data_IF_643605653734
#
_entry.id   IF_643605653734
#
_cell.length_a   1.000
_cell.length_b   1.000
_cell.length_c   1.000
_cell.angle_alpha   90.00
_cell.angle_beta   90.00
_cell.angle_gamma   90.00
#
_symmetry.space_group_name_H-M   'P 1'
#
loop_
_entity.id
_entity.type
_entity.pdbx_description
1 polymer ?
#
# COMPACT_ATOMS: atom_id res chain seq x y z
N UNK A 1 -27.86 -19.15 -65.84
CA UNK A 1 -27.59 -20.13 -66.81
C UNK A 1 -26.47 -20.12 -66.94
N UNK A 2 -25.16 -21.61 -66.43
CA UNK A 2 -24.26 -21.71 -66.54
C UNK A 2 -22.77 -20.72 -65.90
N UNK A 3 -21.68 -21.56 -65.16
CA UNK A 3 -21.63 -23.02 -65.12
C UNK A 3 -20.37 -23.13 -63.88
N UNK A 4 -20.21 -24.21 -63.33
CA UNK A 4 -19.66 -24.47 -62.08
C UNK A 4 -18.09 -24.73 -62.74
N UNK A 5 -16.89 -24.01 -61.96
CA UNK A 5 -15.90 -25.08 -62.04
C UNK A 5 -15.41 -25.04 -60.55
N UNK A 6 -15.00 -26.64 -60.46
CA UNK A 6 -13.84 -27.41 -59.16
C UNK A 6 -12.88 -27.32 -59.20
N UNK A 7 -12.13 -27.13 -58.12
CA UNK A 7 -10.62 -27.20 -57.92
C UNK A 7 -10.51 -27.68 -56.86
N UNK A 8 -10.59 -29.46 -56.64
CA UNK A 8 -8.96 -29.84 -55.49
C UNK A 8 -9.09 -29.70 -54.07
N UNK A 9 -9.45 -31.01 -53.67
CA UNK A 9 -9.59 -31.38 -52.07
C UNK A 9 -8.13 -31.79 -52.34
N UNK A 10 -6.60 -31.80 -51.68
CA UNK A 10 -5.84 -31.84 -51.79
C UNK A 10 -5.54 -32.87 -50.31
N UNK A 11 -6.02 -34.51 -50.16
CA UNK A 11 -5.74 -34.85 -49.22
C UNK A 11 -4.09 -35.38 -48.26
N UNK A 12 -3.73 -34.06 -47.36
CA UNK A 12 -2.29 -34.61 -47.05
C UNK A 12 -2.50 -35.63 -45.70
N UNK A 13 -1.95 -36.80 -46.30
CA UNK A 13 -1.75 -37.89 -45.50
C UNK A 13 -0.50 -37.20 -44.30
N UNK A 14 -0.64 -36.70 -43.19
CA UNK A 14 -0.14 -36.53 -42.39
C UNK A 14 0.63 -37.72 -41.41
N UNK A 15 1.74 -38.59 -41.88
CA UNK A 15 2.15 -39.38 -41.27
C UNK A 15 2.08 -39.55 -39.88
N UNK A 16 1.08 -39.04 -38.64
CA UNK A 16 1.35 -40.00 -37.48
C UNK A 16 2.70 -40.95 -37.09
N UNK A 17 3.91 -40.45 -36.95
CA UNK A 17 4.85 -40.93 -36.24
C UNK A 17 4.71 -40.65 -34.65
N UNK A 18 4.35 -41.83 -33.98
CA UNK A 18 4.24 -41.49 -32.30
C UNK A 18 5.30 -40.93 -31.92
N UNK A 19 4.54 -39.74 -30.99
CA UNK A 19 5.48 -39.27 -29.41
C UNK A 19 5.27 -40.05 -28.71
N UNK A 20 6.87 -41.05 -28.57
CA UNK A 20 7.34 -41.82 -26.83
C UNK A 20 6.90 -40.86 -25.93
N UNK A 21 5.98 -41.24 -25.38
CA UNK A 21 5.59 -40.82 -23.63
C UNK A 21 6.81 -40.72 -22.86
N UNK A 22 8.14 -40.56 -23.22
CA UNK A 22 8.81 -39.92 -22.22
C UNK A 22 8.29 -39.70 -20.66
N UNK A 23 7.28 -40.81 -19.99
CA UNK A 23 6.95 -40.44 -18.67
C UNK A 23 8.20 -40.10 -17.73
N UNK A 24 8.39 -38.81 -17.65
CA UNK A 24 9.44 -38.41 -16.94
C UNK A 24 8.70 -38.24 -15.62
N UNK A 25 9.14 -39.21 -14.65
CA UNK A 25 9.00 -39.55 -13.48
C UNK A 25 9.59 -37.89 -12.69
N UNK A 26 8.51 -37.55 -12.66
CA UNK A 26 8.84 -35.96 -11.44
C UNK A 26 8.94 -36.40 -10.13
N UNK A 27 10.26 -36.13 -9.76
CA UNK A 27 10.57 -36.60 -8.47
C UNK A 27 9.72 -35.74 -7.51
N UNK A 28 9.08 -35.97 -7.40
CA UNK A 28 8.42 -34.80 -5.81
C UNK A 28 8.99 -35.50 -4.62
N UNK A 29 10.30 -35.92 -4.36
CA UNK A 29 11.09 -35.88 -3.46
C UNK A 29 11.82 -34.83 -2.88
N UNK A 30 11.06 -33.97 -3.02
CA UNK A 30 11.22 -32.60 -2.12
C UNK A 30 11.61 -32.81 -0.66
N UNK A 31 12.41 -32.69 0.32
CA UNK A 31 13.01 -32.35 1.21
C UNK A 31 11.66 -31.96 2.31
N UNK A 32 11.29 -32.74 3.13
CA UNK A 32 10.08 -32.24 3.69
C UNK A 32 10.52 -31.38 4.95
N UNK A 33 10.27 -30.38 4.84
CA UNK A 33 10.66 -29.13 5.48
C UNK A 33 9.86 -29.20 7.01
N UNK A 34 10.62 -29.27 7.65
CA UNK A 34 9.92 -29.24 9.35
C UNK A 34 9.23 -28.03 9.63
N UNK A 35 8.14 -27.43 9.32
CA UNK A 35 7.74 -26.19 9.60
C UNK A 35 6.52 -26.42 10.91
N UNK A 36 6.80 -25.71 11.47
CA UNK A 36 6.35 -25.41 12.96
C UNK A 36 5.14 -24.39 12.94
N UNK A 37 5.46 -23.55 11.89
CA UNK A 37 4.50 -22.69 11.56
C UNK A 37 2.83 -23.02 11.92
N UNK A 38 1.99 -22.47 12.28
CA UNK A 38 0.52 -22.58 12.31
C UNK A 38 -0.16 -21.44 12.57
N UNK A 39 -1.88 -21.20 12.50
CA UNK A 39 -2.39 -19.73 12.31
C UNK A 39 -2.00 -19.60 13.93
N UNK A 40 -1.72 -20.17 14.81
CA UNK A 40 -2.21 -19.81 16.47
C UNK A 40 -0.57 -19.23 16.32
N UNK A 41 0.28 -19.29 16.23
CA UNK A 41 1.72 -19.14 16.02
C UNK A 41 2.36 -17.15 15.27
N UNK A 42 1.73 -17.02 14.40
CA UNK A 42 1.55 -16.17 13.54
C UNK A 42 1.62 -14.93 14.38
N UNK A 43 0.98 -14.82 15.41
CA UNK A 43 1.03 -12.96 16.07
C UNK A 43 2.39 -13.17 16.40
N UNK A 44 2.87 -11.74 16.20
CA UNK A 44 4.02 -11.11 16.37
C UNK A 44 5.03 -11.24 15.38
N UNK A 45 4.74 -12.03 14.66
CA UNK A 45 5.42 -12.01 13.06
C UNK A 45 5.20 -11.20 12.08
N UNK A 46 6.30 -11.05 11.53
CA UNK A 46 6.68 -10.14 10.27
C UNK A 46 7.23 -10.95 9.28
N UNK A 47 6.57 -10.70 7.97
CA UNK A 47 6.43 -11.42 6.62
C UNK A 47 6.90 -10.19 5.44
N UNK A 48 7.76 -10.92 4.55
CA UNK A 48 7.87 -9.91 3.26
C UNK A 48 7.50 -10.52 1.98
N UNK A 49 7.02 -10.05 0.94
CA UNK A 49 6.77 -10.77 -0.30
C UNK A 49 8.08 -11.30 -0.72
N UNK A 50 7.75 -12.37 -1.11
CA UNK A 50 9.13 -13.23 -1.49
C UNK A 50 8.58 -13.00 -3.36
N UNK A 51 9.59 -12.03 -4.21
CA UNK A 51 9.63 -11.74 -5.28
C UNK A 51 10.32 -12.79 -6.23
N UNK A 52 10.16 -12.56 -7.67
CA UNK A 52 10.73 -13.68 -8.27
C UNK A 52 11.27 -12.82 -9.37
N UNK A 53 12.33 -12.38 -9.27
CA UNK A 53 13.43 -11.67 -10.56
C UNK A 53 12.71 -11.74 -11.72
N UNK A 54 14.11 -11.51 -13.15
CA UNK A 54 13.40 -11.25 -14.55
C UNK A 54 14.41 -12.98 -14.31
N UNK A 55 15.39 -12.52 -13.87
CA UNK A 55 16.60 -14.38 -14.41
C UNK A 55 16.03 -15.40 -13.47
N UNK A 56 14.62 -15.54 -12.63
CA UNK A 56 14.14 -16.28 -11.82
C UNK A 56 14.90 -16.57 -10.55
N UNK A 57 15.71 -15.91 -10.12
CA UNK A 57 15.94 -15.92 -8.95
C UNK A 57 15.13 -15.44 -7.71
N UNK A 58 14.79 -15.77 -6.82
CA UNK A 58 13.80 -15.09 -5.63
C UNK A 58 14.45 -15.06 -4.22
N UNK A 59 14.04 -13.57 -4.41
CA UNK A 59 14.63 -12.63 -3.32
C UNK A 59 12.96 -12.15 -2.06
N UNK A 60 13.71 -11.84 -0.76
CA UNK A 60 12.72 -11.33 -0.44
C UNK A 60 12.79 -9.35 -0.48
N UNK A 61 11.48 -9.01 -1.00
CA UNK A 61 10.61 -7.59 -0.96
C UNK A 61 10.37 -7.05 -0.05
N UNK A 62 10.94 -6.40 1.24
CA UNK A 62 10.94 -5.33 1.78
C UNK A 62 9.46 -4.24 1.83
N UNK A 63 9.94 -4.17 0.50
CA UNK A 63 8.96 -3.15 -0.11
C UNK A 63 7.22 -3.28 0.13
N UNK A 64 6.99 -4.41 0.03
CA UNK A 64 5.64 -5.15 0.16
C UNK A 64 5.92 -6.25 1.40
N UNK A 65 5.25 -5.76 2.92
CA UNK A 65 5.68 -6.65 3.77
C UNK A 65 4.32 -6.39 4.67
N UNK A 66 3.92 -6.74 5.72
CA UNK A 66 3.00 -7.84 6.46
C UNK A 66 3.60 -8.07 7.68
N UNK A 67 2.71 -7.33 8.65
CA UNK A 67 3.21 -7.85 9.82
C UNK A 67 1.37 -8.11 10.87
N UNK A 68 1.73 -9.52 11.67
CA UNK A 68 0.59 -9.99 12.11
C UNK A 68 0.98 -9.63 13.85
N UNK A 69 0.00 -9.47 14.32
CA UNK A 69 -0.19 -9.38 15.51
C UNK A 69 -1.94 -9.59 16.19
N UNK A 70 -1.69 -9.84 17.73
CA UNK A 70 -2.64 -10.29 18.22
C UNK A 70 -3.34 -9.04 19.65
N UNK A 71 -4.38 -8.67 19.90
CA UNK A 71 -4.90 -7.79 20.64
C UNK A 71 -6.17 -8.97 21.06
N UNK A 72 -6.07 -9.94 22.56
CA UNK A 72 -6.70 -10.18 23.26
C UNK A 72 -6.95 -11.86 22.46
N UNK A 73 -8.30 -11.85 21.79
CA UNK A 73 -8.53 -13.23 20.81
C UNK A 73 -8.35 -12.77 19.37
N UNK A 74 -8.29 -11.43 19.19
CA UNK A 74 -8.74 -11.10 17.81
C UNK A 74 -7.29 -10.47 17.37
N UNK A 75 -7.41 -11.43 15.90
CA UNK A 75 -5.78 -11.21 15.37
C UNK A 75 -6.08 -9.52 14.44
N UNK A 76 -4.92 -8.91 14.44
CA UNK A 76 -4.47 -7.97 13.44
C UNK A 76 -3.87 -7.96 12.48
N UNK A 77 -4.01 -7.26 11.35
CA UNK A 77 -2.27 -6.90 10.39
C UNK A 77 -2.52 -5.70 9.78
N UNK A 78 -1.19 -5.23 10.01
CA UNK A 78 0.01 -4.24 9.41
C UNK A 78 0.03 -4.77 7.96
N UNK A 79 -0.47 -4.22 6.69
CA UNK A 79 0.31 -4.58 5.67
C UNK A 79 0.22 -3.10 4.34
N UNK A 80 0.80 -2.98 3.65
CA UNK A 80 0.80 -1.96 2.80
C UNK A 80 0.69 -2.42 1.38
N UNK A 81 0.37 -3.40 1.20
CA UNK A 81 -0.26 -3.61 -0.26
C UNK A 81 0.43 -3.37 -1.51
N UNK A 82 2.08 -3.44 -1.14
CA UNK A 82 3.46 -2.89 -2.14
C UNK A 82 3.20 -1.29 -1.95
N UNK A 83 2.34 -0.73 -1.48
CA UNK A 83 2.92 0.58 -1.23
C UNK A 83 3.85 1.00 -0.56
N UNK A 84 4.77 1.83 -0.90
CA UNK A 84 6.32 2.39 -0.15
C UNK A 84 5.83 3.71 1.17
N UNK A 85 4.48 4.51 1.01
CA UNK A 85 3.94 5.19 1.72
C UNK A 85 2.64 4.73 2.77
N UNK A 86 2.01 4.04 2.07
CA UNK A 86 0.76 3.60 2.60
C UNK A 86 1.17 2.70 3.61
N UNK A 87 0.28 2.34 4.91
CA UNK A 87 0.47 1.62 5.95
C UNK A 87 -1.33 1.39 6.33
N UNK A 88 -1.87 0.15 6.47
CA UNK A 88 -2.86 -0.47 6.35
C UNK A 88 -3.50 -1.07 7.55
N UNK A 89 -4.41 -1.28 8.37
CA UNK A 89 -4.96 -2.20 9.42
C UNK A 89 -6.14 -2.65 9.02
N UNK A 90 -5.76 -4.03 9.64
CA UNK A 90 -6.55 -4.83 8.71
C UNK A 90 -7.31 -5.49 10.24
N UNK A 91 -8.63 -5.70 10.47
CA UNK A 91 -8.88 -6.52 11.31
C UNK A 91 -9.14 -7.93 10.94
N UNK A 92 -8.85 -9.63 11.73
CA UNK A 92 -8.50 -10.19 11.07
C UNK A 92 -9.47 -11.56 11.74
N UNK A 93 -10.40 -12.53 10.95
CA UNK A 93 -10.82 -13.45 11.96
C UNK A 93 -10.52 -15.01 11.31
N UNK A 94 -10.12 -15.67 11.98
CA UNK A 94 -9.70 -17.05 11.82
C UNK A 94 -11.14 -17.79 10.97
N UNK A 95 -10.94 -18.27 9.56
CA UNK A 95 -11.95 -18.76 9.18
C UNK A 95 -11.39 -20.53 8.13
N UNK A 96 -12.23 -21.31 8.98
CA UNK A 96 -11.31 -22.36 8.23
C UNK A 96 -9.70 -22.85 8.53
N UNK A 97 -9.13 -22.73 7.50
CA UNK A 97 -7.56 -23.22 7.73
C UNK A 97 -6.74 -22.10 7.22
N UNK A 98 -7.32 -20.49 7.74
CA UNK A 98 -6.54 -19.12 6.88
C UNK A 98 -7.60 -17.97 8.04
N UNK A 99 -6.57 -16.75 8.17
CA UNK A 99 -7.17 -15.87 8.57
C UNK A 99 -7.64 -14.86 7.04
N UNK A 100 -9.11 -14.41 7.26
CA UNK A 100 -9.36 -13.70 6.42
C UNK A 100 -9.38 -12.40 7.07
N UNK A 101 -8.66 -11.36 6.64
CA UNK A 101 -8.66 -9.83 7.05
C UNK A 101 -9.21 -8.58 6.34
N UNK A 102 -9.93 -7.90 7.03
CA UNK A 102 -10.57 -6.79 6.27
C UNK A 102 -10.25 -5.37 6.87
N UNK A 103 -9.95 -4.21 5.98
CA UNK A 103 -9.57 -2.87 6.14
C UNK A 103 -11.08 -2.69 6.79
N UNK A 104 -11.22 -1.28 7.81
CA UNK A 104 -12.37 -1.08 8.24
C UNK A 104 -13.10 -0.30 6.94
N UNK A 105 -14.53 -0.84 6.49
CA UNK A 105 -15.59 -0.39 5.50
C UNK A 105 -15.51 1.35 5.79
N UNK A 106 -15.32 1.69 4.51
CA UNK A 106 -15.37 3.02 3.69
C UNK A 106 -16.99 3.94 4.02
N UNK A 107 -17.53 3.69 4.95
CA UNK A 107 -18.84 3.66 4.92
C UNK A 107 -19.50 4.14 4.18
N UNK A 108 -19.23 5.56 3.89
CA UNK A 108 -19.74 7.22 2.97
C UNK A 108 -19.83 6.66 1.75
N UNK A 109 -18.05 6.12 1.15
CA UNK A 109 -18.01 5.87 -0.50
C UNK A 109 -18.33 4.47 -0.92
N UNK A 110 -18.93 3.66 0.11
CA UNK A 110 -19.81 2.69 -0.35
C UNK A 110 -21.32 2.96 -0.36
N UNK A 111 -20.86 3.80 0.20
CA UNK A 111 -23.05 4.44 0.05
C UNK A 111 -23.07 5.15 -1.02
N UNK A 112 -22.22 6.35 -1.24
CA UNK A 112 -21.91 6.72 -2.33
C UNK A 112 -22.02 5.87 -3.76
N UNK A 113 -21.06 4.99 -3.86
CA UNK A 113 -21.05 3.78 -4.69
C UNK A 113 -22.43 3.53 -4.99
N UNK A 114 -23.13 2.95 -4.14
CA UNK A 114 -24.44 2.24 -4.15
C UNK A 114 -25.62 3.12 -4.66
N UNK A 115 -24.94 4.44 -4.55
CA UNK A 115 -26.22 5.46 -4.30
C UNK A 115 -26.07 5.82 -6.47
N UNK A 116 -24.91 5.98 -6.78
CA UNK A 116 -24.95 6.16 -7.92
C UNK A 116 -24.84 4.95 -8.93
N UNK A 117 -25.37 3.56 -8.74
CA UNK A 117 -25.15 2.68 -9.24
C UNK A 117 -26.57 2.63 -10.08
N UNK A 118 -26.70 1.86 -11.11
CA UNK A 118 -28.55 1.96 -11.63
C UNK A 118 -29.24 1.01 -11.18
N UNK A 119 -29.95 1.65 -10.52
CA UNK A 119 -31.25 0.80 -9.96
C UNK A 119 -31.07 0.63 -8.38
N UNK A 120 -30.00 1.48 -7.87
CA UNK A 120 -29.97 1.15 -6.51
C UNK A 120 -30.05 2.05 -5.02
N UNK A 121 -30.28 1.88 -4.43
CA UNK A 121 -30.10 3.26 -3.89
C UNK A 121 -29.10 2.88 -1.95
N UNK A 122 -28.47 3.81 -1.33
CA UNK A 122 -28.35 3.82 -0.52
C UNK A 122 -28.88 3.91 0.82
N UNK A 123 -29.03 2.55 1.60
CA UNK A 123 -30.16 2.58 2.67
C UNK A 123 -29.09 1.68 3.93
N UNK A 124 -29.67 2.11 4.89
CA UNK A 124 -28.75 1.54 6.06
C UNK A 124 -28.69 -0.25 6.10
N UNK A 125 -29.87 -0.69 5.70
CA UNK A 125 -30.44 -2.38 5.44
C UNK A 125 -29.32 -2.86 4.29
N UNK A 126 -29.48 -1.76 3.03
CA UNK A 126 -27.87 -2.60 1.75
C UNK A 126 -26.86 -1.88 2.29
N UNK A 127 -26.27 -0.80 3.20
CA UNK A 127 -25.21 -0.81 3.39
C UNK A 127 -24.39 -1.83 4.62
N UNK A 128 -25.55 -2.23 5.14
CA UNK A 128 -25.12 -3.28 6.36
C UNK A 128 -24.43 -4.62 5.64
N UNK A 129 -25.26 -4.75 4.80
CA UNK A 129 -24.71 -5.94 4.07
C UNK A 129 -23.36 -6.14 3.58
N UNK A 130 -22.65 -4.69 3.28
CA UNK A 130 -21.62 -4.56 2.94
C UNK A 130 -20.72 -4.29 3.86
N UNK A 131 -21.35 -4.18 5.27
CA UNK A 131 -20.67 -3.65 6.88
C UNK A 131 -21.17 -4.51 7.34
N UNK A 132 -21.27 -5.87 8.14
CA UNK A 132 -22.09 -6.29 9.56
C UNK A 132 -21.90 -5.61 10.60
N UNK A 133 -20.32 -5.38 10.56
CA UNK A 133 -19.84 -5.46 11.76
C UNK A 133 -19.77 -3.32 12.05
N UNK A 134 -20.32 -2.94 11.42
CA UNK A 134 -20.51 -1.25 11.67
C UNK A 134 -22.11 -1.03 12.42
N UNK A 135 -22.03 -0.22 13.38
CA UNK A 135 -23.22 0.18 14.23
C UNK A 135 -24.57 0.78 13.70
N UNK A 136 -25.66 0.58 13.83
CA UNK A 136 -26.67 0.63 13.23
C UNK A 136 -26.17 2.67 13.01
N UNK A 137 -25.94 3.38 13.83
CA UNK A 137 -25.68 4.66 14.15
C UNK A 137 -24.16 5.29 13.18
N UNK A 138 -23.25 4.51 13.26
CA UNK A 138 -22.63 4.50 12.13
C UNK A 138 -22.94 4.73 10.69
N UNK A 139 -23.95 3.69 10.27
CA UNK A 139 -24.44 3.73 8.89
C UNK A 139 -25.63 4.53 8.39
N UNK A 140 -26.30 4.80 9.62
CA UNK A 140 -27.53 6.39 9.59
C UNK A 140 -26.32 7.60 9.14
N UNK A 141 -25.77 7.79 9.71
CA UNK A 141 -24.64 8.83 9.45
C UNK A 141 -23.66 8.78 8.45
N UNK A 142 -23.30 7.79 7.74
CA UNK A 142 -22.84 7.43 6.51
C UNK A 142 -23.74 7.82 5.18
N UNK A 143 -25.07 7.10 5.70
CA UNK A 143 -26.12 7.37 4.34
C UNK A 143 -26.38 8.79 4.43
N UNK A 144 -27.11 9.34 5.46
CA UNK A 144 -27.09 11.15 5.80
C UNK A 144 -25.52 11.55 4.64
N UNK A 145 -24.24 11.74 5.23
CA UNK A 145 -23.29 12.25 4.44
C UNK A 145 -23.42 11.98 3.24
N UNK A 146 -23.47 11.12 2.66
CA UNK A 146 -22.85 10.74 1.26
C UNK A 146 -24.61 10.94 0.79
N UNK A 147 -25.37 10.91 1.04
CA UNK A 147 -26.94 11.33 0.30
C UNK A 147 -26.81 12.53 -0.09
N UNK A 148 -25.92 13.45 1.01
CA UNK A 148 -26.15 14.90 0.50
C UNK A 148 -25.03 15.11 0.13
N UNK A 149 -23.72 14.44 -0.16
CA UNK A 149 -22.84 14.63 -1.30
C UNK A 149 -23.57 14.56 -2.68
N UNK A 150 -24.14 13.14 -2.93
CA UNK A 150 -24.91 13.02 -4.07
C UNK A 150 -25.81 13.92 -4.49
N UNK A 151 -26.57 14.38 -3.80
CA UNK A 151 -27.70 14.94 -3.87
C UNK A 151 -26.91 17.09 -4.53
N UNK A 152 -25.51 16.96 -3.92
CA UNK A 152 -24.36 18.26 -4.76
C UNK A 152 -24.65 18.06 -5.76
N UNK A 153 -24.11 16.74 -6.47
CA UNK A 153 -23.59 16.48 -7.91
C UNK A 153 -24.94 16.35 -8.94
N UNK A 154 -25.92 15.47 -8.24
CA UNK A 154 -26.83 15.56 -8.88
C UNK A 154 -27.32 16.13 -10.02
N UNK A 155 -27.81 16.35 -10.82
CA UNK A 155 -28.41 17.01 -12.00
C UNK A 155 -27.29 17.97 -12.29
N UNK A 156 -26.15 18.37 -12.21
CA UNK A 156 -24.73 18.76 -12.41
C UNK A 156 -23.93 18.64 -13.57
N UNK A 157 -23.37 19.32 -14.51
CA UNK A 157 -22.25 19.17 -15.16
C UNK A 157 -21.35 17.70 -14.87
N UNK A 158 -21.01 18.15 -13.71
CA UNK A 158 -20.52 17.54 -12.69
C UNK A 158 -20.33 15.61 -12.90
N UNK A 159 -21.66 15.80 -12.56
CA UNK A 159 -22.51 14.34 -12.38
C UNK A 159 -21.82 13.07 -13.09
N UNK A 160 -21.58 13.04 -14.39
CA UNK A 160 -21.10 12.08 -14.90
C UNK A 160 -19.76 11.73 -14.30
N UNK A 161 -18.87 12.59 -13.88
CA UNK A 161 -17.28 12.65 -13.41
C UNK A 161 -17.86 12.14 -12.34
N UNK A 162 -18.97 12.70 -11.50
CA UNK A 162 -18.92 11.83 -9.94
C UNK A 162 -19.49 10.20 -10.08
N UNK A 163 -20.36 9.86 -11.06
CA UNK A 163 -21.07 8.87 -11.38
C UNK A 163 -19.51 7.89 -11.89
N UNK A 164 -18.87 8.05 -12.24
CA UNK A 164 -17.56 7.42 -13.01
C UNK A 164 -16.68 7.27 -12.14
N UNK A 165 -16.16 8.26 -10.72
CA UNK A 165 -15.45 8.75 -9.48
C UNK A 165 -16.13 6.98 -8.59
N UNK A 166 -16.99 7.06 -8.48
CA UNK A 166 -17.87 6.34 -7.66
C UNK A 166 -18.41 4.62 -8.22
N UNK A 167 -18.57 4.82 -9.01
CA UNK A 167 -19.01 3.46 -9.90
C UNK A 167 -18.12 3.13 -10.95
N UNK A 168 -16.85 2.48 -10.76
CA UNK A 168 -16.01 1.88 -11.42
C UNK A 168 -14.77 0.83 -10.89
N UNK A 169 -14.48 -0.09 -11.60
CA UNK A 169 -13.93 -0.88 -10.64
C UNK A 169 -12.29 -0.62 -10.14
N UNK A 170 -12.04 0.29 -10.36
CA UNK A 170 -10.80 0.94 -9.36
C UNK A 170 -11.10 1.54 -8.19
N UNK A 171 -13.00 1.95 -7.76
CA UNK A 171 -13.03 2.46 -6.98
C UNK A 171 -12.69 1.43 -5.47
N UNK A 172 -11.43 1.49 -4.66
CA UNK A 172 -11.60 0.45 -4.04
C UNK A 172 -11.73 0.78 -2.51
N UNK A 173 -12.69 0.41 -2.15
CA UNK A 173 -13.84 0.22 -1.17
C UNK A 173 -13.49 -0.11 0.15
N UNK A 174 -12.38 -1.27 -0.13
CA UNK A 174 -11.93 -1.99 1.49
C UNK A 174 -11.31 -3.02 0.90
N UNK A 175 -9.75 -2.81 1.40
CA UNK A 175 -8.81 -4.20 1.52
C UNK A 175 -9.51 -5.23 1.68
N UNK A 176 -9.05 -6.06 1.14
CA UNK A 176 -9.54 -7.92 1.71
C UNK A 176 -8.14 -8.67 1.55
N UNK A 177 -7.43 -9.70 2.81
CA UNK A 177 -6.53 -10.08 2.67
C UNK A 177 -6.55 -11.57 3.26
N UNK A 178 -6.63 -12.67 2.75
CA UNK A 178 -6.82 -14.16 2.87
C UNK A 178 -5.09 -14.25 2.98
N UNK A 179 -4.29 -14.52 4.77
CA UNK A 179 -3.38 -15.32 5.07
C UNK A 179 -3.64 -16.71 5.13
N UNK A 180 -2.87 -17.49 4.53
CA UNK A 180 -2.96 -19.15 4.92
C UNK A 180 -1.31 -19.41 4.67
N UNK A 181 -1.36 -20.55 5.72
CA UNK A 181 -0.09 -21.21 6.23
C UNK A 181 0.41 -22.38 4.85
N UNK A 182 1.32 -22.45 4.18
CA UNK A 182 1.81 -23.22 3.44
C UNK A 182 2.74 -24.22 4.05
N UNK A 183 2.23 -25.61 4.31
CA UNK A 183 3.20 -26.68 5.30
C UNK A 183 4.33 -26.91 4.72
N UNK A 184 4.36 -27.32 3.10
CA UNK A 184 5.32 -27.55 2.04
C UNK A 184 6.62 -26.65 2.39
N UNK A 185 5.98 -25.47 2.00
CA UNK A 185 7.34 -24.44 1.90
C UNK A 185 7.70 -23.54 3.28
N UNK A 186 6.89 -23.78 4.13
CA UNK A 186 6.78 -23.35 5.51
C UNK A 186 6.84 -20.75 5.61
N UNK A 187 5.66 -21.31 4.23
CA UNK A 187 5.93 -19.79 4.12
C UNK A 187 4.24 -19.03 4.40
N UNK A 188 3.43 -18.28 4.12
CA UNK A 188 2.42 -16.98 4.38
C UNK A 188 2.15 -17.39 2.31
N UNK A 189 1.19 -17.81 2.38
CA UNK A 189 0.30 -17.94 0.71
C UNK A 189 -0.44 -16.58 0.86
N UNK A 190 -0.40 -15.71 0.67
CA UNK A 190 -1.43 -13.85 0.79
C UNK A 190 -2.30 -13.86 -0.59
N UNK A 191 -3.18 -14.01 -0.55
CA UNK A 191 -4.21 -13.62 -1.77
C UNK A 191 -4.68 -11.61 -1.51
N UNK A 192 -3.87 -11.16 -1.76
CA UNK A 192 -4.57 -9.26 -1.39
C UNK A 192 -5.67 -9.22 -2.83
N UNK A 193 -6.27 -8.58 -2.07
CA UNK A 193 -7.71 -8.13 -2.96
C UNK A 193 -7.89 -6.81 -2.62
N UNK A 194 -8.79 -6.61 -3.16
CA UNK A 194 -9.86 -5.63 -2.74
C UNK A 194 -11.37 -6.04 -3.08
N UNK A 195 -12.26 -4.97 -2.62
CA UNK A 195 -13.74 -4.95 -2.59
C UNK A 195 -14.26 -3.60 -2.77
N UNK A 196 -15.46 -3.52 -4.26
CA UNK A 196 -15.33 -2.45 -4.55
C UNK A 196 -17.39 -2.67 -5.39
N UNK A 197 -18.12 -1.80 -5.63
CA UNK A 197 -19.01 -1.64 -5.94
C UNK A 197 -19.14 -1.13 -7.18
N UNK A 198 -19.61 -2.40 -8.21
CA UNK A 198 -20.35 -1.69 -9.75
C UNK A 198 -21.37 -2.05 -10.22
N UNK A 199 -22.10 -1.33 -10.46
CA UNK A 199 -23.05 -1.59 -11.21
C UNK A 199 -24.23 -1.96 -9.59
N UNK A 200 -23.88 -1.74 -8.54
CA UNK A 200 -25.19 -1.96 -7.43
C UNK A 200 -24.70 -3.84 -7.33
N UNK A 201 -23.28 -4.35 -7.45
CA UNK A 201 -22.89 -5.29 -7.04
C UNK A 201 -21.79 -5.22 -6.09
N UNK A 202 -21.88 -6.07 -5.33
CA UNK A 202 -20.23 -6.30 -4.45
C UNK A 202 -19.03 -7.28 -5.91
N UNK A 203 -18.10 -6.63 -6.30
CA UNK A 203 -17.06 -7.09 -6.97
C UNK A 203 -15.94 -7.14 -6.23
N UNK A 204 -14.97 -8.06 -6.13
CA UNK A 204 -13.51 -8.06 -5.16
C UNK A 204 -12.95 -8.30 -6.98
N UNK A 205 -11.57 -7.83 -6.65
CA UNK A 205 -10.68 -8.01 -7.81
C UNK A 205 -9.28 -7.37 -6.86
N UNK A 206 -8.28 -8.07 -8.13
CA UNK A 206 -6.75 -8.31 -7.26
C UNK A 206 -5.97 -6.91 -7.25
N UNK A 207 -5.52 -6.57 -5.67
CA UNK A 207 -4.60 -5.72 -5.89
C UNK A 207 -3.03 -6.32 -6.55
N UNK A 208 -2.93 -5.15 -7.40
CA UNK A 208 -1.38 -5.26 -7.95
C UNK A 208 -0.07 -6.39 -7.27
N UNK A 209 -0.40 -6.83 -5.60
CA UNK A 209 0.78 -8.18 -5.45
C UNK A 209 -0.31 -9.26 -5.43
N UNK A 210 -1.43 -9.17 -5.92
CA UNK A 210 -2.68 -10.31 -5.81
C UNK A 210 -1.90 -11.70 -4.93
N UNK A 211 -2.11 -12.89 -5.68
CA UNK A 211 -1.43 -14.10 -4.69
C UNK A 211 -0.26 -14.70 -4.61
N UNK A 212 0.57 -14.13 -3.61
CA UNK A 212 1.94 -14.59 -3.71
C UNK A 212 2.38 -14.73 -2.41
N UNK A 213 3.40 -15.59 -2.45
CA UNK A 213 4.20 -15.83 -1.12
C UNK A 213 5.09 -15.26 -0.42
N UNK A 214 4.74 -15.13 0.75
CA UNK A 214 5.43 -14.16 1.85
C UNK A 214 6.30 -15.35 2.71
N UNK A 215 7.81 -14.48 2.72
CA UNK A 215 8.59 -15.28 3.91
C UNK A 215 8.96 -14.50 5.21
N UNK A 216 8.83 -15.34 5.96
CA UNK A 216 9.12 -14.60 7.29
C UNK A 216 10.56 -13.98 7.26
N UNK A 217 10.49 -12.63 7.72
CA UNK A 217 11.58 -11.95 8.47
C UNK A 217 11.61 -11.02 9.74
N UNK A 218 13.48 -10.99 10.17
CA UNK A 218 13.61 -10.10 11.47
C UNK A 218 14.17 -8.92 10.98
N UNK A 219 14.17 -8.56 10.07
CA UNK A 219 14.59 -6.92 9.51
C UNK A 219 13.56 -6.51 10.08
N UNK A 220 14.38 -4.95 10.75
CA UNK A 220 13.43 -3.88 11.64
C UNK A 220 13.05 -3.27 10.33
N UNK A 221 11.73 -3.17 9.92
CA UNK A 221 10.88 -2.31 9.23
C UNK A 221 9.75 -0.95 9.47
N UNK A 222 9.77 0.01 8.55
CA UNK A 222 8.72 0.89 8.91
C UNK A 222 7.57 0.46 8.97
N UNK A 223 6.36 0.63 10.17
CA UNK A 223 5.01 -0.15 9.98
C UNK A 223 4.37 1.25 10.39
N UNK A 224 4.80 2.50 9.95
CA UNK A 224 4.33 3.85 9.80
C UNK A 224 3.37 4.17 8.46
N UNK A 225 2.18 4.90 8.36
CA UNK A 225 1.33 5.28 7.25
C UNK A 225 2.16 6.91 7.07
N UNK A 226 2.34 7.03 5.86
CA UNK A 226 3.05 8.42 5.64
C UNK A 226 1.60 9.10 5.22
N UNK A 227 2.07 10.34 6.77
CA UNK A 227 0.25 10.74 6.92
C UNK A 227 0.63 11.92 5.81
N UNK A 228 2.01 12.55 5.66
CA UNK A 228 2.31 13.77 4.49
C UNK A 228 3.34 13.87 3.50
N UNK A 229 2.75 13.49 1.94
CA UNK A 229 3.20 13.69 0.90
C UNK A 229 4.05 14.63 0.02
N UNK A 230 3.08 15.94 0.86
CA UNK A 230 3.29 17.09 0.16
C UNK A 230 4.36 17.77 0.94
N UNK A 231 4.72 17.71 1.94
CA UNK A 231 5.40 18.40 2.99
C UNK A 231 6.67 17.96 3.00
N UNK A 232 7.09 16.94 2.74
CA UNK A 232 8.72 16.58 2.19
C UNK A 232 8.91 16.53 0.47
N UNK A 233 10.03 17.66 0.73
CA UNK A 233 10.05 17.29 -0.54
C UNK A 233 11.90 17.47 -0.59
N UNK A 234 12.11 16.52 -1.63
CA UNK A 234 13.71 16.46 -2.41
C UNK A 234 14.33 17.12 -3.07
N UNK A 235 15.48 17.93 -3.42
CA UNK A 235 15.80 19.14 -4.36
C UNK A 235 17.10 18.68 -4.32
N UNK A 236 18.07 19.53 -5.13
CA UNK A 236 19.56 19.16 -5.43
C UNK A 236 19.94 20.20 -4.72
N UNK A 237 19.41 21.29 -4.19
CA UNK A 237 20.01 22.39 -3.08
C UNK A 237 20.01 22.20 -1.61
N UNK A 238 21.31 21.69 -0.91
CA UNK A 238 21.33 21.57 0.63
C UNK A 238 20.90 22.86 1.47
N UNK A 239 20.37 24.18 0.65
CA UNK A 239 20.11 25.00 1.31
C UNK A 239 18.48 25.49 1.64
N UNK A 240 17.97 25.64 2.50
CA UNK A 240 16.65 26.03 2.95
C UNK A 240 15.75 26.61 2.15
N UNK A 241 14.65 26.43 1.50
CA UNK A 241 14.16 27.48 0.47
C UNK A 241 14.17 29.15 1.40
N UNK A 242 14.30 30.08 0.59
CA UNK A 242 13.87 31.14 1.02
C UNK A 242 12.22 31.25 1.02
N UNK A 243 11.80 30.79 0.38
CA UNK A 243 10.24 30.66 0.12
C UNK A 243 9.54 29.84 0.03
N UNK A 244 9.47 28.88 1.41
CA UNK A 244 8.68 27.41 1.23
C UNK A 244 7.89 27.11 0.22
N UNK A 245 6.89 28.40 0.30
CA UNK A 245 5.42 28.18 -0.08
C UNK A 245 5.57 28.79 -2.13
N UNK A 246 6.64 28.35 -2.37
CA UNK A 246 7.02 28.45 -3.63
C UNK A 246 7.92 27.40 -4.53
N UNK A 247 7.94 26.43 -3.48
CA UNK A 247 8.76 24.99 -3.88
C UNK A 247 7.41 24.11 -4.55
N UNK A 248 7.90 24.30 -5.73
CA UNK A 248 6.73 23.06 -6.57
C UNK A 248 7.68 21.63 -6.40
N UNK A 249 6.83 20.41 -5.82
CA UNK A 249 7.27 19.11 -6.23
C UNK A 249 8.25 18.39 -7.14
N UNK A 250 9.48 17.90 -6.90
CA UNK A 250 10.03 17.11 -7.54
C UNK A 250 9.62 16.33 -8.14
N UNK A 251 9.48 16.45 -9.50
CA UNK A 251 9.03 15.37 -10.69
C UNK A 251 9.62 14.62 -11.43
N UNK A 252 9.99 13.58 -12.06
CA UNK A 252 10.43 13.23 -13.26
C UNK A 252 10.59 13.77 -14.57
N UNK A 253 9.57 13.83 -15.10
CA UNK A 253 8.79 15.13 -16.14
C UNK A 253 9.03 16.32 -15.93
N UNK A 254 9.64 16.61 -14.89
CA UNK A 254 10.45 18.47 -14.89
C UNK A 254 11.95 18.32 -14.67
N UNK A 255 12.52 17.39 -14.75
CA UNK A 255 14.15 16.71 -14.53
C UNK A 255 14.48 16.47 -13.45
N UNK A 256 13.76 16.13 -12.42
CA UNK A 256 14.22 16.38 -11.27
C UNK A 256 14.89 14.71 -10.97
N UNK A 257 16.14 14.23 -11.58
CA UNK A 257 16.52 13.23 -11.25
C UNK A 257 17.85 13.40 -10.94
N UNK A 258 17.81 12.26 -10.21
CA UNK A 258 19.03 12.15 -9.04
C UNK A 258 20.17 11.61 -9.61
N UNK A 259 21.65 11.78 -10.05
CA UNK A 259 22.45 10.27 -10.22
C UNK A 259 23.06 9.87 -8.72
N UNK A 260 23.40 8.55 -9.29
CA UNK A 260 23.71 7.55 -8.61
C UNK A 260 24.61 7.57 -7.04
N UNK A 261 25.63 8.95 -7.77
CA UNK A 261 26.31 9.69 -6.85
C UNK A 261 26.70 11.50 -6.36
N UNK A 262 25.00 11.19 -6.92
CA UNK A 262 24.67 12.86 -6.48
C UNK A 262 24.05 13.10 -4.91
N UNK A 263 24.10 14.03 -4.32
CA UNK A 263 23.34 13.99 -3.17
C UNK A 263 22.00 14.70 -3.28
N UNK A 264 20.81 13.64 -2.72
CA UNK A 264 19.62 14.33 -2.73
C UNK A 264 19.26 14.91 -1.08
N UNK A 265 18.68 16.05 -1.58
CA UNK A 265 18.70 17.44 0.10
C UNK A 265 16.64 17.06 -0.32
N UNK A 266 16.49 16.37 1.42
CA UNK A 266 15.01 16.17 1.47
C UNK A 266 15.25 17.56 2.46
N UNK A 267 14.21 18.00 2.70
CA UNK A 267 13.99 19.13 3.63
C UNK A 267 11.93 19.57 3.89
N UNK A 268 11.78 19.27 4.64
CA UNK A 268 10.28 18.93 5.45
C UNK A 268 9.97 20.31 5.35
N UNK A 269 9.02 21.14 4.49
CA UNK A 269 8.20 22.25 5.01
C UNK A 269 6.84 22.99 5.01
N UNK A 270 6.09 21.48 6.15
CA UNK A 270 5.06 21.51 6.30
C UNK A 270 5.15 22.66 7.48
N UNK A 271 4.00 22.03 8.10
CA UNK A 271 3.66 23.50 9.54
C UNK A 271 3.80 22.18 10.77
N UNK A 272 3.54 20.98 10.81
CA UNK A 272 3.59 20.54 11.89
C UNK A 272 5.19 20.20 12.15
N UNK A 273 4.97 20.15 13.70
CA UNK A 273 6.39 20.28 14.79
C UNK A 273 7.54 21.25 14.43
N UNK A 274 6.82 22.34 13.52
CA UNK A 274 7.88 23.43 12.79
C UNK A 274 8.55 24.27 14.05
N UNK A 275 7.22 24.62 15.14
CA UNK A 275 7.46 25.40 15.83
C UNK A 275 8.49 24.55 16.96
N UNK A 276 9.16 24.84 17.34
CA UNK A 276 10.26 24.68 18.71
C UNK A 276 9.55 25.23 19.97
N UNK A 277 9.78 24.04 20.98
CA UNK A 277 9.04 24.34 22.65
C UNK A 277 10.47 24.31 23.44
N UNK A 278 10.44 25.34 24.02
CA UNK A 278 11.20 25.44 25.17
C UNK A 278 11.52 24.34 26.08
N UNK A 279 12.51 24.14 26.06
CA UNK A 279 13.02 22.27 26.75
C UNK A 279 13.09 21.53 26.33
N UNK A 280 12.42 21.51 24.81
CA UNK A 280 12.32 20.41 23.70
C UNK A 280 13.81 20.23 22.79
N UNK A 281 14.15 19.03 22.77
CA UNK A 281 15.16 18.30 21.90
C UNK A 281 14.35 17.83 20.49
N UNK A 282 14.97 17.63 19.95
CA UNK A 282 14.10 17.37 18.33
C UNK A 282 15.28 16.26 17.59
N UNK A 283 14.48 15.13 16.95
CA UNK A 283 15.51 13.65 16.33
C UNK A 283 14.19 13.32 14.96
N UNK A 284 14.96 13.07 14.13
CA UNK A 284 14.17 12.29 13.31
C UNK A 284 15.03 10.82 12.82
N UNK A 285 13.96 9.85 12.06
CA UNK A 285 14.80 8.95 11.14
C UNK A 285 14.30 8.42 10.06
N UNK A 286 14.97 8.21 9.56
CA UNK A 286 15.10 8.01 7.94
C UNK A 286 14.85 6.42 7.67
N UNK A 287 13.79 6.23 6.87
CA UNK A 287 13.62 5.24 6.16
C UNK A 287 13.91 5.11 4.74
N UNK A 288 14.44 3.86 3.76
CA UNK A 288 14.68 4.34 2.44
C UNK A 288 13.71 3.01 2.11
N UNK A 289 12.40 3.15 1.26
CA UNK A 289 11.55 1.97 1.07
C UNK A 289 11.62 0.83 1.70
N UNK A 290 11.04 1.48 3.42
CA UNK A 290 10.39 0.90 4.42
C UNK A 290 11.84 -0.21 5.34
N UNK A 291 13.10 0.05 4.95
CA UNK A 291 14.30 0.18 5.86
C UNK A 291 14.54 0.92 6.49
N UNK A 292 15.42 0.84 7.61
CA UNK A 292 16.24 1.70 8.40
C UNK A 292 17.24 2.00 7.44
N UNK A 293 17.30 3.49 7.22
CA UNK A 293 18.26 3.97 6.77
C UNK A 293 19.57 4.44 7.60
N UNK A 294 19.10 6.10 8.44
CA UNK A 294 19.73 6.46 9.38
C UNK A 294 18.92 6.84 10.39
N UNK A 295 18.80 6.73 11.96
CA UNK A 295 18.22 7.01 12.85
C UNK A 295 18.42 8.61 13.99
N UNK A 296 18.08 8.82 14.71
CA UNK A 296 18.19 9.82 15.91
C UNK A 296 19.33 10.73 15.35
N UNK A 297 18.62 11.76 14.29
CA UNK A 297 19.45 12.56 13.54
C UNK A 297 18.93 13.57 13.93
N UNK A 298 19.57 14.63 14.67
CA UNK A 298 19.12 15.61 15.28
C UNK A 298 18.62 16.75 14.58
N UNK A 299 17.76 17.57 15.13
CA UNK A 299 17.36 18.77 13.91
C UNK A 299 17.87 19.92 14.17
N UNK A 300 17.77 20.50 13.46
CA UNK A 300 18.35 22.45 13.53
C UNK A 300 17.32 22.87 13.93
N UNK A 301 17.37 23.98 15.28
CA UNK A 301 16.45 24.81 15.83
C UNK A 301 17.04 26.32 16.00
N UNK A 302 16.11 26.78 14.58
CA UNK A 302 17.00 28.12 14.25
C UNK A 302 16.05 29.38 14.99
N UNK A 303 16.81 30.37 14.75
CA UNK A 303 16.25 31.39 14.68
C UNK A 303 15.39 32.37 13.48
N UNK A 304 13.89 32.33 13.04
CA UNK A 304 13.27 33.01 11.45
C UNK A 304 12.84 34.22 12.38
N UNK A 305 13.14 35.25 12.78
CA UNK A 305 12.41 36.55 12.82
C UNK A 305 11.84 36.46 14.19
N UNK A 306 12.46 36.24 14.67
CA UNK A 306 12.92 36.24 16.55
C UNK A 306 11.82 34.74 16.82
N UNK A 307 11.67 34.20 15.55
CA UNK A 307 10.51 32.92 16.45
C UNK A 307 12.28 31.61 15.90
N UNK A 308 11.83 30.58 17.00
CA UNK A 308 12.67 29.36 16.99
C UNK A 308 11.60 28.47 16.44
N UNK A 309 12.48 27.85 14.89
CA UNK A 309 11.86 27.11 14.02
C UNK A 309 13.02 25.73 14.06
N UNK A 310 12.34 24.43 13.79
CA UNK A 310 12.91 23.22 13.95
C UNK A 310 13.23 22.94 12.73
N UNK A 311 14.16 22.60 11.86
CA UNK A 311 14.69 22.49 10.39
C UNK A 311 15.00 21.21 10.57
N UNK A 312 13.79 20.41 9.68
CA UNK A 312 14.35 18.80 9.19
C UNK A 312 14.70 18.79 7.78
N UNK A 313 15.83 18.70 7.21
CA UNK A 313 16.79 18.19 6.57
C UNK A 313 17.95 17.76 6.65
N UNK A 314 18.04 16.76 5.46
CA UNK A 314 18.87 16.03 5.30
C UNK A 314 19.31 15.63 4.22
N UNK A 315 21.34 15.36 3.70
CA UNK A 315 21.29 15.01 2.13
C UNK A 315 21.22 13.06 2.27
N UNK A 316 21.37 12.90 1.28
CA UNK A 316 21.35 11.39 0.71
C UNK A 316 22.09 11.15 -0.34
N UNK A 317 22.77 10.48 -0.17
CA UNK A 317 23.14 9.56 -1.09
C UNK A 317 22.47 8.20 -1.59
N UNK A 318 21.83 7.61 -2.96
CA UNK A 318 21.12 6.06 -3.00
C UNK A 318 21.79 5.33 -3.37
N UNK A 319 21.61 3.70 -2.63
CA UNK A 319 22.18 2.71 -2.56
C UNK A 319 22.21 2.14 -4.35
N UNK A 320 21.00 2.53 -5.18
CA UNK A 320 20.70 1.90 -6.02
C UNK A 320 19.91 2.97 -7.14
N UNK A 321 20.05 2.52 -8.37
CA UNK A 321 18.77 3.59 -9.11
C UNK A 321 17.65 3.24 -8.98
N UNK A 322 16.29 3.56 -9.80
CA UNK A 322 15.23 3.39 -9.60
C UNK A 322 14.63 4.44 -8.62
N UNK A 323 13.13 3.92 -8.71
CA UNK A 323 11.92 4.57 -7.50
C UNK A 323 12.52 4.45 -6.34
N UNK A 324 12.59 5.81 -5.26
CA UNK A 324 13.27 5.37 -3.72
C UNK A 324 12.61 6.70 -3.33
N UNK A 325 11.93 5.68 -1.82
CA UNK A 325 10.96 6.22 -1.38
C UNK A 325 11.66 6.50 -0.12
N UNK A 326 11.61 7.74 0.55
CA UNK A 326 12.32 8.15 1.81
C UNK A 326 10.96 8.71 2.63
N UNK A 327 10.88 7.94 3.62
CA UNK A 327 10.14 8.58 5.07
C UNK A 327 10.98 8.84 6.04
N UNK A 328 10.21 10.05 6.31
CA UNK A 328 11.00 10.52 7.54
C UNK A 328 9.95 10.61 9.25
N UNK A 329 10.33 9.84 9.96
CA UNK A 329 9.24 9.64 10.91
C UNK A 329 10.35 10.82 11.97
N UNK A 330 9.38 12.13 12.49
CA UNK A 330 10.01 13.09 12.99
C UNK A 330 9.38 12.90 14.57
N UNK A 331 10.16 13.37 15.79
CA UNK A 331 10.02 13.19 16.98
C UNK A 331 10.72 13.80 17.93
N UNK A 332 10.03 14.30 19.25
CA UNK A 332 10.34 15.18 20.25
C UNK A 332 10.77 14.60 21.43
N UNK A 333 11.54 15.11 21.76
CA UNK A 333 11.59 14.91 23.60
C UNK A 333 11.70 15.97 24.65
N UNK A 334 10.84 16.25 25.15
CA UNK A 334 11.15 17.42 26.43
C UNK A 334 11.11 17.24 27.92
N UNK A 335 12.06 18.38 28.24
CA UNK A 335 12.70 17.78 29.79
C UNK A 335 11.72 16.54 30.70
N UNK A 336 12.16 15.06 31.05
CA UNK A 336 11.89 14.28 31.58
C UNK A 336 10.72 13.85 30.77
N UNK A 337 10.65 13.87 29.25
CA UNK A 337 9.30 13.21 28.94
C UNK A 337 10.08 12.07 27.78
N UNK A 338 9.48 11.24 27.27
CA UNK A 338 9.55 10.33 26.70
C UNK A 338 9.87 10.84 25.23
N UNK A 339 10.47 10.28 24.38
CA UNK A 339 10.43 10.42 22.61
C UNK A 339 9.15 10.22 21.92
N UNK A 340 8.43 11.20 21.68
CA UNK A 340 7.49 11.29 21.15
C UNK A 340 7.02 11.11 19.46
N UNK A 341 6.46 10.86 18.86
CA UNK A 341 6.61 10.76 17.46
C UNK A 341 5.52 12.14 17.44
N UNK A 342 6.19 13.42 16.11
CA UNK A 342 5.03 14.51 16.06
C UNK A 342 4.63 13.87 14.72
N UNK A 343 5.18 13.82 13.66
CA UNK A 343 4.19 13.18 12.25
C UNK A 343 5.30 12.43 11.56
N UNK A 344 4.75 11.72 10.42
CA UNK A 344 5.40 11.01 9.15
C UNK A 344 5.47 11.45 7.73
N UNK A 345 6.21 11.84 7.23
CA UNK A 345 6.49 12.65 6.28
C UNK A 345 6.89 11.91 5.18
N UNK A 346 7.16 11.61 3.54
CA UNK A 346 7.44 10.84 2.80
C UNK A 346 7.60 11.70 1.28
N UNK A 347 8.57 11.31 0.24
CA UNK A 347 8.83 11.45 -0.51
C UNK A 347 9.40 10.65 -1.90
N UNK A 348 9.55 10.96 -3.09
CA UNK A 348 9.76 10.09 -3.84
C UNK A 348 11.11 10.41 -4.88
N UNK A 349 11.85 9.96 -4.51
CA UNK A 349 13.37 10.20 -5.39
C UNK A 349 12.95 9.72 -6.61
N UNK A 350 14.09 10.05 -8.07
CA UNK A 350 14.19 8.68 -9.26
C UNK A 350 15.60 8.94 -9.27
N UNK A 351 16.32 7.91 -9.12
CA UNK A 351 17.41 7.88 -9.11
C UNK A 351 17.99 7.16 -10.57
N UNK A 352 19.18 7.61 -11.02
CA UNK A 352 19.58 6.95 -12.60
C UNK A 352 20.81 6.68 -12.61
#
# INVERSE_FOLDING_TARGET
MRLSLLTALALTALSLTGCEEKKSKINLSGEKIDCALTLDTLAGTDWVLEQINPDKTVTPNPGTRLRITKEGDKFQAKYNVGSFADMYTYNCDVKNDELVCKEPAKLIDFCKALAVADGSTCTVEKLKEFAPEATDEELAKAVETAMADVAKFKDKPEWKQFVFNNNNLGNKLQGLLWAKVDTKTCKLRITDMYMTIYNGKRVEDSNPVGTNPFVQTKEELLWEHCADSGDLFVRKSKDHPAKPEDIAACYPNQGCTFGATEEAFYHYLGQDGRDAKDGCTYSYDLWLNGKPFKKDIPAEVVDVSGKKEVRWSTGVTFPAPGQQVMVMVRNQSCAGGAKEKIEVSCNMAVVK
#
